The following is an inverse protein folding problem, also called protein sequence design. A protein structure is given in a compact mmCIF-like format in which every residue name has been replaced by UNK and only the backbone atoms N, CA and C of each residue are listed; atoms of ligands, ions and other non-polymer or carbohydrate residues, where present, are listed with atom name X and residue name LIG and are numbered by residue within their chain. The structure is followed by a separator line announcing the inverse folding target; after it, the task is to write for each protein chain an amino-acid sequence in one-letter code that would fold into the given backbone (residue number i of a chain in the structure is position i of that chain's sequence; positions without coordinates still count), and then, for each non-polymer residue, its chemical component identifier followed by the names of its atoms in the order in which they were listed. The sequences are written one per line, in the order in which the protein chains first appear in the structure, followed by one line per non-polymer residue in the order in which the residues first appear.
data_IF_012862829150
#
_entry.id   IF_012862829150
#
_cell.length_a   1.000
_cell.length_b   1.000
_cell.length_c   1.000
_cell.angle_alpha   90.00
_cell.angle_beta   90.00
_cell.angle_gamma   90.00
#
_symmetry.space_group_name_H-M   'P 1'
#
loop_
_entity.id
_entity.type
_entity.pdbx_description
1 polymer ?
#
# COMPACT_ATOMS: atom_id res chain seq x y z
N UNK A 1 44.85 -13.87 -4.90
CA UNK A 1 44.95 -14.42 -3.49
C UNK A 1 43.96 -13.73 -2.25
N UNK A 2 42.58 -14.32 -2.03
CA UNK A 2 41.99 -13.86 -1.08
C UNK A 2 42.12 -14.11 0.77
N UNK A 3 43.09 -15.05 0.53
CA UNK A 3 43.00 -16.54 1.73
C UNK A 3 42.88 -15.87 3.28
N UNK A 4 43.12 -14.75 3.69
CA UNK A 4 43.44 -13.85 4.67
C UNK A 4 42.31 -13.30 5.70
N UNK A 5 41.11 -13.39 5.05
CA UNK A 5 39.99 -12.11 5.40
C UNK A 5 38.82 -12.69 6.27
N UNK A 6 38.80 -14.33 5.44
CA UNK A 6 37.44 -15.11 6.11
C UNK A 6 38.08 -16.31 7.34
N UNK A 7 38.93 -15.30 8.60
CA UNK A 7 39.24 -16.91 9.56
C UNK A 7 37.74 -17.23 11.04
N UNK A 8 36.72 -15.94 10.57
CA UNK A 8 35.44 -16.17 11.00
C UNK A 8 34.46 -15.46 10.51
N UNK A 9 33.68 -15.88 9.82
CA UNK A 9 32.62 -14.98 9.07
C UNK A 9 31.38 -14.82 9.75
N UNK A 10 30.99 -13.73 10.35
CA UNK A 10 30.57 -13.05 10.68
C UNK A 10 28.81 -12.56 9.90
N UNK A 11 28.18 -13.25 10.43
CA UNK A 11 26.94 -13.05 9.53
C UNK A 11 26.16 -12.22 10.52
N UNK A 12 25.83 -11.06 9.63
CA UNK A 12 24.96 -9.70 10.08
C UNK A 12 23.43 -10.29 9.53
N UNK A 13 22.25 -10.56 10.54
CA UNK A 13 20.94 -10.59 10.01
C UNK A 13 20.50 -9.82 9.45
N UNK A 14 19.60 -9.36 8.84
CA UNK A 14 19.12 -8.18 8.41
C UNK A 14 17.74 -8.17 9.13
N UNK A 15 17.58 -6.96 9.58
CA UNK A 15 16.53 -6.48 10.16
C UNK A 15 15.22 -7.14 9.91
N UNK A 16 14.96 -7.83 9.27
CA UNK A 16 13.49 -8.50 8.60
C UNK A 16 13.60 -10.10 9.29
N UNK A 17 14.84 -10.37 9.79
CA UNK A 17 14.90 -11.98 10.29
C UNK A 17 14.79 -11.94 11.51
N UNK A 18 14.71 -9.78 12.56
CA UNK A 18 14.87 -9.46 13.66
C UNK A 18 14.15 -8.26 14.31
N UNK A 19 12.57 -8.94 13.34
CA UNK A 19 11.36 -7.98 13.79
C UNK A 19 10.97 -7.65 15.17
N UNK A 20 11.74 -8.76 16.17
CA UNK A 20 11.65 -8.02 17.69
C UNK A 20 12.49 -7.16 17.89
N UNK A 21 13.43 -6.82 17.46
CA UNK A 21 14.64 -5.46 17.65
C UNK A 21 13.88 -4.22 17.25
N UNK A 22 13.09 -4.29 16.56
CA UNK A 22 12.17 -2.89 15.81
C UNK A 22 12.00 -2.14 16.69
N UNK A 23 10.75 -2.46 17.90
CA UNK A 23 10.31 -1.50 18.22
C UNK A 23 10.96 -1.23 19.55
N UNK A 24 12.52 -1.53 20.10
CA UNK A 24 13.50 -1.03 20.64
C UNK A 24 14.66 -0.21 19.84
N UNK A 25 14.70 -0.54 18.56
CA UNK A 25 15.81 0.44 18.11
C UNK A 25 14.36 1.92 17.26
N UNK A 26 13.44 1.54 17.07
CA UNK A 26 12.29 2.74 16.72
C UNK A 26 12.44 3.60 18.28
N UNK A 27 12.52 3.54 19.25
CA UNK A 27 12.50 4.29 20.34
C UNK A 27 13.72 4.90 20.66
N UNK A 28 14.71 3.96 20.64
CA UNK A 28 16.03 4.64 20.73
C UNK A 28 16.18 5.68 19.64
N UNK A 29 16.37 5.60 18.31
CA UNK A 29 16.27 7.12 17.58
C UNK A 29 15.07 7.54 17.47
N UNK A 30 13.90 7.09 18.20
CA UNK A 30 13.21 8.77 18.14
C UNK A 30 13.65 9.47 18.88
N UNK A 31 14.42 8.70 20.28
CA UNK A 31 14.60 9.57 21.60
C UNK A 31 16.29 10.50 21.45
N UNK A 32 16.60 9.71 20.24
CA UNK A 32 18.22 10.22 19.75
C UNK A 32 17.56 11.15 18.67
N UNK A 33 16.49 11.45 17.79
CA UNK A 33 16.53 12.43 17.26
C UNK A 33 15.40 13.33 17.92
N UNK A 34 14.57 13.30 18.94
CA UNK A 34 13.93 13.85 19.84
C UNK A 34 14.93 15.21 20.57
N UNK A 35 15.41 14.58 20.51
CA UNK A 35 16.95 15.96 21.77
C UNK A 35 17.30 16.18 20.77
N UNK A 36 18.16 16.00 19.58
CA UNK A 36 18.20 16.90 18.18
C UNK A 36 17.90 17.44 17.84
N UNK A 37 16.29 17.52 17.36
CA UNK A 37 15.76 18.75 17.05
C UNK A 37 14.95 19.35 17.70
N UNK A 38 15.01 19.16 19.33
CA UNK A 38 14.20 19.84 20.71
C UNK A 38 12.81 19.45 20.94
N UNK A 39 12.43 17.97 20.08
CA UNK A 39 10.97 18.39 20.36
C UNK A 39 10.80 17.38 21.85
N UNK A 40 9.20 17.84 22.14
CA UNK A 40 8.91 16.68 22.94
C UNK A 40 8.07 15.24 22.65
N UNK A 41 8.80 14.78 21.84
CA UNK A 41 8.00 13.31 21.89
C UNK A 41 8.51 12.09 22.71
N UNK A 42 7.15 11.45 23.00
CA UNK A 42 7.13 10.89 24.32
C UNK A 42 7.42 9.13 23.28
N UNK A 43 7.11 8.80 22.76
CA UNK A 43 7.22 7.48 21.85
C UNK A 43 6.57 7.47 20.61
N UNK A 44 6.37 6.33 19.91
CA UNK A 44 5.59 5.67 18.97
C UNK A 44 4.45 4.92 19.49
N UNK A 45 2.75 5.09 18.80
CA UNK A 45 1.86 4.32 19.04
C UNK A 45 1.58 3.03 18.87
N UNK A 46 0.89 1.97 19.47
CA UNK A 46 1.14 0.66 19.21
C UNK A 46 0.61 0.88 17.60
N UNK A 47 0.08 1.50 16.96
CA UNK A 47 -0.34 1.49 15.38
C UNK A 47 1.02 1.51 14.68
N UNK A 48 1.77 2.36 14.66
CA UNK A 48 2.76 2.45 14.29
C UNK A 48 3.80 2.08 14.58
N UNK A 49 3.97 1.23 15.80
CA UNK A 49 4.78 -0.25 15.89
C UNK A 49 4.52 -1.43 15.15
N UNK A 50 3.25 -1.86 15.35
CA UNK A 50 2.83 -2.95 14.25
C UNK A 50 3.06 -2.53 12.85
N UNK A 51 3.07 -1.17 12.39
CA UNK A 51 3.18 -1.02 10.90
C UNK A 51 5.02 -0.76 10.72
N UNK A 52 5.57 -0.83 11.46
CA UNK A 52 6.97 -1.07 11.70
C UNK A 52 8.09 -2.40 11.57
N UNK A 53 6.64 -3.54 12.54
CA UNK A 53 6.97 -4.53 13.00
C UNK A 53 6.65 -5.27 10.60
N UNK A 54 5.61 -5.25 10.48
CA UNK A 54 4.95 -5.65 9.24
C UNK A 54 5.71 -5.22 8.24
N UNK A 55 6.64 -4.37 8.45
CA UNK A 55 7.44 -3.85 7.12
C UNK A 55 8.63 -4.79 6.47
N UNK A 56 9.24 -4.59 5.21
CA UNK A 56 10.05 -5.93 5.17
C UNK A 56 11.23 -5.33 4.90
N UNK A 57 11.81 -4.03 4.91
CA UNK A 57 13.11 -3.52 5.41
C UNK A 57 14.48 -3.83 4.62
N UNK A 58 14.18 -3.43 3.27
CA UNK A 58 14.91 -3.35 2.43
C UNK A 58 16.37 -2.95 2.53
N UNK A 59 16.08 -1.66 2.69
CA UNK A 59 17.21 -0.81 3.54
C UNK A 59 17.55 -0.78 4.89
N UNK A 60 16.73 -2.19 5.74
CA UNK A 60 17.45 -2.61 7.12
C UNK A 60 17.46 -1.50 7.65
N UNK A 61 19.10 -1.21 8.80
CA UNK A 61 18.31 -0.13 10.21
C UNK A 61 18.89 1.05 9.53
N UNK A 62 19.30 1.07 8.67
CA UNK A 62 19.54 2.70 7.91
C UNK A 62 18.04 3.27 7.67
N UNK A 63 17.06 2.37 6.92
CA UNK A 63 15.69 2.89 6.22
C UNK A 63 15.15 3.17 7.87
N UNK A 64 14.90 2.13 8.96
CA UNK A 64 14.51 2.46 9.92
C UNK A 64 14.92 3.64 10.43
N UNK A 65 16.03 3.99 10.37
CA UNK A 65 16.64 5.16 11.17
C UNK A 65 15.78 6.70 10.24
N UNK A 66 15.92 6.56 8.83
CA UNK A 66 15.54 7.31 8.23
C UNK A 66 14.23 7.82 8.24
N UNK A 67 13.61 6.67 8.43
CA UNK A 67 12.04 6.85 8.49
C UNK A 67 11.55 7.43 10.04
N UNK A 68 12.20 7.13 11.08
CA UNK A 68 12.17 7.62 12.25
C UNK A 68 12.25 9.29 12.14
N UNK A 69 13.30 9.42 12.15
CA UNK A 69 14.17 10.81 12.01
C UNK A 69 12.95 11.79 10.88
N UNK A 70 12.53 11.26 9.84
CA UNK A 70 11.28 11.72 8.97
C UNK A 70 10.00 12.07 10.41
N UNK A 71 9.95 10.72 10.70
CA UNK A 71 8.66 10.86 11.84
C UNK A 71 8.46 12.00 12.74
N UNK A 72 9.59 12.04 13.22
CA UNK A 72 10.26 12.87 14.62
C UNK A 72 9.99 14.64 13.71
N UNK A 73 10.12 14.72 12.45
CA UNK A 73 10.88 16.01 11.81
C UNK A 73 9.07 16.45 11.69
N UNK A 74 8.59 15.89 10.84
CA UNK A 74 7.24 15.52 10.55
C UNK A 74 5.64 15.78 11.75
N UNK A 75 6.12 14.61 13.06
CA UNK A 75 5.16 15.06 14.17
C UNK A 75 4.75 16.68 14.61
N UNK A 76 3.43 16.30 14.68
CA UNK A 76 2.86 18.19 15.05
C UNK A 76 3.02 17.91 16.75
N UNK A 77 2.53 16.21 17.46
CA UNK A 77 2.14 16.43 18.60
C UNK A 77 3.36 15.28 19.38
N UNK A 78 2.84 14.91 20.77
CA UNK A 78 3.73 14.28 21.42
C UNK A 78 4.30 12.57 21.13
N UNK A 79 3.00 12.49 20.39
CA UNK A 79 3.03 10.51 19.90
C UNK A 79 3.06 10.66 18.17
N UNK A 80 3.87 9.18 18.19
CA UNK A 80 3.78 9.68 16.29
C UNK A 80 2.77 8.03 16.24
N UNK A 81 1.59 9.08 16.02
CA UNK A 81 0.80 7.77 15.57
C UNK A 81 0.83 7.29 13.69
N UNK A 82 1.01 7.99 13.24
CA UNK A 82 1.38 7.54 11.54
C UNK A 82 3.02 7.42 11.36
N UNK A 83 3.19 6.53 10.60
CA UNK A 83 4.56 6.38 9.79
C UNK A 83 4.30 6.52 8.44
N UNK A 84 4.59 7.25 7.85
CA UNK A 84 4.62 7.18 6.53
C UNK A 84 5.92 5.93 5.88
N UNK A 85 5.74 4.92 5.87
CA UNK A 85 6.43 3.86 5.37
C UNK A 85 6.56 3.98 3.64
N UNK A 86 7.56 3.86 2.79
CA UNK A 86 7.44 4.12 1.38
C UNK A 86 6.52 2.54 0.84
N UNK A 87 5.66 2.94 -0.16
CA UNK A 87 5.30 1.53 -0.53
C UNK A 87 6.32 0.96 -1.20
N UNK A 88 6.98 0.10 -0.59
CA UNK A 88 7.61 -0.47 -1.24
C UNK A 88 6.58 -1.73 -1.98
N UNK A 89 6.14 -2.13 -3.36
CA UNK A 89 5.33 -2.83 -3.95
C UNK A 89 5.95 -4.44 -3.52
N UNK A 90 5.02 -4.84 -2.38
CA UNK A 90 5.23 -5.88 -2.11
C UNK A 90 4.48 -7.31 -3.34
N UNK A 91 5.52 -7.57 -4.05
CA UNK A 91 4.98 -8.32 -4.85
C UNK A 91 3.97 -9.63 -4.29
N UNK A 92 4.60 -9.89 -2.95
CA UNK A 92 4.15 -10.65 -2.42
C UNK A 92 3.58 -10.67 -1.08
N UNK A 93 2.13 -10.18 -1.16
CA UNK A 93 1.31 -10.29 0.27
C UNK A 93 -0.24 -11.11 -0.31
N UNK A 94 -0.50 -12.43 0.17
CA UNK A 94 -1.78 -13.30 -0.59
C UNK A 94 -3.01 -12.66 0.29
N UNK A 95 -2.79 -11.54 0.34
CA UNK A 95 -4.60 -10.84 1.04
C UNK A 95 -4.78 -9.37 0.56
N UNK A 96 -3.84 -8.48 0.17
CA UNK A 96 -4.56 -7.15 -0.92
C UNK A 96 -3.66 -6.88 -2.14
N UNK A 97 -4.33 -8.22 -2.99
CA UNK A 97 -3.27 -7.65 -4.34
C UNK A 97 -4.44 -6.40 -4.82
N UNK A 98 -3.99 -5.21 -4.83
CA UNK A 98 -4.36 -4.18 -5.43
C UNK A 98 -3.78 -4.18 -6.84
N UNK A 99 -4.80 -5.42 -7.75
CA UNK A 99 -4.20 -5.88 -8.69
C UNK A 99 -3.78 -5.10 -9.69
N UNK A 100 -2.86 -4.23 -9.58
CA UNK A 100 -1.75 -4.23 -10.80
C UNK A 100 -1.49 -4.44 -12.24
N UNK A 101 -2.44 -5.40 -12.36
CA UNK A 101 -2.55 -5.71 -13.49
C UNK A 101 -3.25 -4.65 -14.64
N UNK A 102 -1.90 -4.40 -15.42
CA UNK A 102 -2.20 -2.84 -15.96
C UNK A 102 -3.36 -3.65 -17.34
N UNK A 103 -4.68 -3.37 -16.17
CA UNK A 103 -5.48 -3.94 -17.49
C UNK A 103 -5.81 -3.32 -18.84
N UNK A 104 -6.00 -3.51 -19.75
CA UNK A 104 -6.33 -3.27 -20.75
C UNK A 104 -7.16 -2.45 -21.23
N UNK A 105 -7.00 -1.47 -22.10
CA UNK A 105 -8.62 -0.41 -22.22
C UNK A 105 -9.85 -1.16 -22.31
N UNK A 106 -9.81 -2.50 -23.24
CA UNK A 106 -10.99 -2.95 -23.32
C UNK A 106 -11.39 -3.83 -21.80
N UNK A 107 -10.83 -4.07 -20.90
CA UNK A 107 -10.87 -4.48 -19.06
C UNK A 107 -11.14 -3.39 -18.33
N UNK A 108 -10.26 -2.43 -18.38
CA UNK A 108 -10.77 -1.02 -17.85
C UNK A 108 -12.58 -0.52 -18.34
N UNK A 109 -12.77 -0.08 -19.78
CA UNK A 109 -14.07 -0.31 -20.28
C UNK A 109 -14.95 -1.19 -19.73
N UNK A 110 -14.56 -2.34 -19.34
CA UNK A 110 -16.01 -3.75 -19.34
C UNK A 110 -16.29 -3.35 -17.77
N UNK A 111 -15.26 -3.41 -16.95
CA UNK A 111 -15.08 -2.82 -15.51
C UNK A 111 -16.12 -1.79 -15.18
N UNK A 112 -15.90 -0.53 -15.70
CA UNK A 112 -16.99 0.45 -15.81
C UNK A 112 -17.64 0.19 -16.06
N UNK A 113 -18.23 -0.07 -16.87
CA UNK A 113 -19.40 -0.19 -17.65
C UNK A 113 -20.14 -1.19 -16.75
N UNK A 114 -19.84 -2.31 -16.02
CA UNK A 114 -20.48 -3.04 -15.25
C UNK A 114 -20.84 -2.43 -13.61
N UNK A 115 -19.65 -1.38 -13.09
CA UNK A 115 -19.97 -0.38 -11.72
C UNK A 115 -21.38 -0.01 -12.19
N UNK A 116 -21.19 0.44 -13.70
CA UNK A 116 -22.61 1.72 -13.64
C UNK A 116 -23.70 0.96 -14.14
N UNK A 117 -23.57 -0.33 -14.32
CA UNK A 117 -24.72 -1.41 -14.65
C UNK A 117 -25.28 -1.61 -13.07
N UNK A 118 -24.38 -2.10 -12.15
CA UNK A 118 -24.53 -2.46 -10.64
C UNK A 118 -25.43 -1.53 -10.01
N UNK A 119 -24.88 0.35 -10.21
CA UNK A 119 -25.62 1.11 -9.54
C UNK A 119 -26.76 1.70 -10.30
N UNK A 120 -26.61 0.93 -11.38
CA UNK A 120 -28.44 1.50 -11.99
C UNK A 120 -29.05 -0.07 -12.00
N UNK A 121 -28.73 -0.80 -11.02
CA UNK A 121 -29.73 -2.41 -10.79
C UNK A 121 -29.94 -2.97 -12.21
N UNK A 122 -28.93 -3.19 -12.93
CA UNK A 122 -29.17 -3.89 -14.15
C UNK A 122 -29.80 -3.46 -15.35
N UNK A 123 -30.70 -1.74 -15.19
CA UNK A 123 -31.56 -1.12 -16.54
C UNK A 123 -30.52 -0.41 -17.03
N UNK A 124 -30.69 -0.63 -18.22
CA UNK A 124 -30.31 -0.32 -19.80
C UNK A 124 -30.90 1.12 -20.00
N UNK A 125 -32.20 1.58 -20.13
CA UNK A 125 -32.66 2.10 -20.50
C UNK A 125 -33.74 3.07 -19.56
N UNK A 126 -34.12 3.77 -19.73
CA UNK A 126 -34.82 5.39 -19.21
C UNK A 126 -34.27 6.22 -18.04
N UNK A 127 -35.02 6.86 -17.80
CA UNK A 127 -34.81 7.63 -16.85
C UNK A 127 -33.73 7.43 -16.08
N UNK A 128 -32.40 7.28 -15.50
CA UNK A 128 -31.57 7.04 -15.09
C UNK A 128 -30.66 5.63 -15.41
N UNK A 129 -30.86 5.38 -16.48
CA UNK A 129 -30.20 4.07 -17.05
C UNK A 129 -29.05 3.75 -16.90
N UNK A 130 -28.17 2.57 -17.47
CA UNK A 130 -26.96 3.24 -17.48
C UNK A 130 -26.64 3.59 -18.69
N UNK A 131 -27.11 3.87 -19.63
CA UNK A 131 -27.10 4.53 -21.12
C UNK A 131 -26.86 5.83 -20.87
N UNK A 132 -28.01 6.44 -20.12
CA UNK A 132 -27.93 7.95 -19.86
C UNK A 132 -26.92 8.25 -19.19
N UNK A 133 -26.24 7.77 -17.94
CA UNK A 133 -25.09 7.77 -17.22
C UNK A 133 -23.56 7.80 -18.41
N UNK A 134 -23.35 6.64 -19.10
CA UNK A 134 -22.71 6.41 -19.74
C UNK A 134 -22.78 7.37 -21.12
N UNK A 135 -23.26 8.48 -21.32
CA UNK A 135 -24.06 9.63 -22.44
C UNK A 135 -23.56 8.64 -23.51
N UNK A 136 -24.38 7.48 -23.86
CA UNK A 136 -24.08 6.57 -24.97
C UNK A 136 -25.94 6.27 -25.33
N UNK A 137 -26.14 6.37 -26.38
CA UNK A 137 -27.39 5.53 -27.49
C UNK A 137 -27.47 3.90 -26.56
N UNK A 138 -28.31 3.90 -26.26
CA UNK A 138 -29.04 2.63 -25.80
C UNK A 138 -29.07 1.12 -26.32
N UNK A 139 -28.63 1.20 -27.88
CA UNK A 139 -27.87 0.74 -29.16
C UNK A 139 -26.76 0.17 -29.45
N UNK A 140 -26.09 1.61 -28.79
CA UNK A 140 -24.47 1.26 -28.77
C UNK A 140 -23.83 0.95 -27.34
N UNK A 141 -24.57 0.84 -26.41
CA UNK A 141 -24.26 0.12 -24.88
C UNK A 141 -24.79 -1.51 -25.30
N UNK A 142 -25.59 -1.87 -26.14
CA UNK A 142 -25.98 -3.37 -25.79
C UNK A 142 -25.06 -3.96 -26.76
N UNK A 143 -24.71 -2.99 -27.91
CA UNK A 143 -23.40 -3.85 -28.32
C UNK A 143 -22.24 -3.59 -28.00
N UNK A 144 -21.79 -2.83 -27.34
CA UNK A 144 -20.58 -2.85 -26.66
C UNK A 144 -20.77 -3.98 -25.50
N UNK A 145 -21.75 -4.14 -24.90
CA UNK A 145 -22.20 -4.75 -23.36
C UNK A 145 -21.36 -6.58 -24.75
N UNK A 146 -22.23 -7.02 -25.75
CA UNK A 146 -22.08 -7.97 -26.53
C UNK A 146 -20.47 -8.13 -26.85
N UNK A 147 -19.91 -6.94 -26.99
CA UNK A 147 -18.44 -7.53 -27.63
C UNK A 147 -17.64 -7.79 -26.57
N UNK A 148 -17.72 -7.02 -25.25
CA UNK A 148 -17.42 -6.97 -24.23
C UNK A 148 -17.37 -8.45 -23.70
N UNK A 149 -18.35 -9.21 -23.58
CA UNK A 149 -19.05 -10.50 -23.29
C UNK A 149 -19.43 -10.62 -22.01
N UNK A 150 -20.05 -8.67 -21.43
CA UNK A 150 -20.99 -9.00 -20.40
C UNK A 150 -21.95 -9.01 -20.26
N UNK A 151 -22.53 -10.27 -19.51
CA UNK A 151 -23.18 -11.25 -19.18
C UNK A 151 -24.36 -10.69 -17.59
N UNK A 152 -25.56 -11.58 -17.74
CA UNK A 152 -26.27 -11.05 -16.50
C UNK A 152 -26.01 -11.35 -15.16
N UNK A 153 -25.22 -12.45 -15.46
CA UNK A 153 -24.38 -13.16 -14.20
C UNK A 153 -22.90 -12.46 -13.66
N UNK A 154 -22.87 -10.83 -14.40
CA UNK A 154 -21.94 -9.82 -13.72
C UNK A 154 -22.19 -8.87 -13.20
N UNK A 155 -23.68 -8.62 -13.20
CA UNK A 155 -24.17 -7.78 -12.67
C UNK A 155 -24.89 -8.17 -11.27
N UNK A 156 -24.71 -8.90 -11.09
CA UNK A 156 -24.97 -9.70 -9.75
C UNK A 156 -23.73 -9.61 -8.40
#
# INVERSE_FOLDING_TARGET
MYYRLNVFPVELPPLRERTEDIPLLANHFASHYNRKSGKKITGLSDKALKNLTNYHWPGNIRELENIIERSVLLSKGTIIEDISLPVTMQKNSPGISVDLHIKTMHENERDYIISILKKCNGRIWGAGGAAEILNLPPSTLKSKMKKLGIKKESIE
#
